data_IF_200662923839
#
_entry.id   IF_200662923839
#
_cell.length_a   1.000
_cell.length_b   1.000
_cell.length_c   1.000
_cell.angle_alpha   90.00
_cell.angle_beta   90.00
_cell.angle_gamma   90.00
#
_symmetry.space_group_name_H-M   'P 1'
#
loop_
_entity.id
_entity.type
_entity.pdbx_description
1 polymer ?
#
# COMPACT_ATOMS: atom_id res chain seq x y z
N UNK A 1 -7.06 33.85 -28.76
CA UNK A 1 -7.70 32.82 -28.85
C UNK A 1 -7.64 32.26 -27.54
N UNK A 2 -8.21 32.96 -26.46
CA UNK A 2 -8.43 32.04 -24.96
C UNK A 2 -8.43 30.16 -25.08
N UNK A 3 -7.44 29.86 -23.94
CA UNK A 3 -7.57 28.47 -24.22
C UNK A 3 -8.50 28.54 -23.13
N UNK A 4 -9.85 27.25 -23.36
CA UNK A 4 -10.55 27.26 -22.27
C UNK A 4 -10.06 26.87 -20.77
N UNK A 5 -8.61 26.58 -20.97
CA UNK A 5 -8.09 25.95 -20.23
C UNK A 5 -7.62 27.09 -18.88
N UNK A 6 -7.29 27.70 -18.92
CA UNK A 6 -6.73 29.35 -18.66
C UNK A 6 -8.21 30.26 -17.98
N UNK A 7 -8.78 29.97 -18.28
CA UNK A 7 -10.26 30.41 -18.45
C UNK A 7 -10.79 29.25 -17.07
N UNK A 8 -10.62 28.20 -16.78
CA UNK A 8 -11.19 27.55 -15.71
C UNK A 8 -10.17 27.49 -14.85
N UNK A 9 -9.19 27.63 -14.85
CA UNK A 9 -7.70 27.61 -13.67
C UNK A 9 -8.22 28.58 -13.24
N UNK A 10 -8.28 30.15 -13.75
CA UNK A 10 -8.69 31.36 -13.16
C UNK A 10 -10.12 31.30 -12.51
N UNK A 11 -11.07 30.59 -12.92
CA UNK A 11 -12.12 30.52 -12.25
C UNK A 11 -12.09 29.81 -11.22
N UNK A 12 -11.48 28.78 -10.96
CA UNK A 12 -10.98 27.77 -9.83
C UNK A 12 -10.26 28.50 -9.13
N UNK A 13 -9.10 29.04 -9.41
CA UNK A 13 -8.08 30.15 -8.19
C UNK A 13 -9.19 31.13 -7.22
N UNK A 14 -9.79 31.63 -8.22
CA UNK A 14 -10.69 32.74 -7.80
C UNK A 14 -12.04 32.03 -6.89
N UNK A 15 -12.66 31.05 -7.66
CA UNK A 15 -13.33 29.85 -6.35
C UNK A 15 -13.06 30.11 -4.74
N UNK A 16 -11.63 29.13 -5.41
CA UNK A 16 -10.74 28.56 -3.99
C UNK A 16 -10.39 29.72 -3.13
N UNK A 17 -10.04 30.70 -4.07
CA UNK A 17 -9.57 32.04 -2.87
C UNK A 17 -10.25 32.86 -2.41
N UNK A 18 -11.75 32.64 -2.71
CA UNK A 18 -13.20 33.69 -2.34
C UNK A 18 -13.84 32.82 -1.17
N UNK A 19 -13.61 31.20 -1.44
CA UNK A 19 -13.92 30.21 -0.76
C UNK A 19 -13.36 29.48 0.86
N UNK A 20 -12.04 29.74 0.71
CA UNK A 20 -10.68 28.90 1.18
C UNK A 20 -10.24 30.23 2.10
N UNK A 21 -9.65 31.00 1.42
CA UNK A 21 -9.24 32.12 2.30
C UNK A 21 -9.45 33.47 1.46
N UNK A 22 -9.93 34.33 3.05
CA UNK A 22 -10.46 35.75 2.31
C UNK A 22 -9.26 36.44 2.72
N UNK A 23 -8.50 36.90 1.98
CA UNK A 23 -7.84 38.27 2.07
C UNK A 23 -8.62 39.52 2.48
N UNK A 24 -8.12 40.34 3.25
CA UNK A 24 -8.71 41.40 3.36
C UNK A 24 -9.26 42.07 1.80
N UNK A 25 -8.26 42.31 1.08
CA UNK A 25 -8.71 42.93 -0.23
C UNK A 25 -9.98 42.51 -0.62
N UNK A 26 -10.14 41.01 -0.70
CA UNK A 26 -11.50 41.30 -1.65
C UNK A 26 -12.73 41.39 -0.50
N UNK A 27 -12.56 41.70 0.69
CA UNK A 27 -13.84 42.10 1.10
C UNK A 27 -14.09 43.37 0.94
N UNK A 28 -13.23 44.38 0.76
CA UNK A 28 -12.88 45.47 0.14
C UNK A 28 -14.06 45.65 -0.97
N UNK A 29 -13.49 44.22 -1.87
CA UNK A 29 -14.25 44.72 -3.10
C UNK A 29 -15.68 43.95 -3.21
N UNK A 30 -16.37 43.46 -2.06
CA UNK A 30 -17.75 43.44 -2.11
C UNK A 30 -18.03 41.52 -2.46
N UNK A 31 -16.73 40.81 -3.18
CA UNK A 31 -16.34 39.49 -3.54
C UNK A 31 -16.77 38.81 -2.08
N UNK A 32 -17.59 38.90 -1.43
CA UNK A 32 -17.69 37.70 -0.11
C UNK A 32 -18.61 36.86 -0.01
N UNK A 33 -19.02 35.78 0.20
CA UNK A 33 -19.29 34.73 0.01
C UNK A 33 -20.90 35.14 1.02
N UNK A 34 -20.85 35.94 1.84
CA UNK A 34 -22.19 36.53 2.28
C UNK A 34 -22.79 37.33 0.98
N UNK A 35 -22.32 37.85 0.23
CA UNK A 35 -22.72 38.56 -1.01
C UNK A 35 -23.23 38.17 -1.87
N UNK A 36 -22.23 37.00 -2.30
CA UNK A 36 -22.62 35.91 -3.29
C UNK A 36 -23.61 34.96 -3.32
N UNK A 37 -23.78 34.71 -2.01
CA UNK A 37 -24.94 33.88 -1.86
C UNK A 37 -26.16 34.81 -0.87
N UNK A 38 -25.92 35.98 -0.75
CA UNK A 38 -26.87 36.41 0.16
C UNK A 38 -29.01 36.31 0.14
N UNK A 39 -29.12 35.67 -1.39
CA UNK A 39 -30.40 35.74 -1.54
C UNK A 39 -30.48 34.33 -0.65
N UNK A 40 -29.48 33.08 -0.23
CA UNK A 40 -30.03 31.89 0.50
C UNK A 40 -29.55 31.85 1.72
N UNK A 41 -28.60 32.61 2.21
CA UNK A 41 -27.98 33.09 3.57
C UNK A 41 -29.55 33.84 4.27
N UNK A 42 -29.92 34.61 3.64
CA UNK A 42 -30.81 35.53 4.26
C UNK A 42 -29.85 36.53 5.06
N UNK A 43 -31.10 37.10 6.12
CA UNK A 43 -30.78 38.62 6.66
C UNK A 43 -30.19 37.75 8.14
N UNK A 44 -28.88 38.49 8.39
CA UNK A 44 -28.47 38.08 9.62
C UNK A 44 -28.99 38.79 11.04
N UNK A 45 -29.15 39.55 10.77
CA UNK A 45 -30.44 40.75 11.89
C UNK A 45 -31.72 39.92 11.88
N UNK A 46 -32.45 39.11 11.07
CA UNK A 46 -33.61 38.59 10.90
C UNK A 46 -33.55 36.96 11.56
N UNK A 47 -32.58 36.30 11.40
CA UNK A 47 -32.46 34.66 12.14
C UNK A 47 -31.05 34.56 12.07
N UNK A 48 -30.02 35.41 13.11
CA UNK A 48 -29.00 34.95 13.26
C UNK A 48 -28.41 33.57 13.37
N UNK A 49 -29.29 32.64 14.44
CA UNK A 49 -28.81 30.81 14.46
C UNK A 49 -28.60 30.40 12.87
N UNK A 50 -29.82 30.41 12.28
CA UNK A 50 -29.89 29.58 10.64
C UNK A 50 -29.53 30.35 9.90
N UNK A 51 -29.25 31.34 10.12
CA UNK A 51 -28.14 32.48 8.93
C UNK A 51 -26.33 31.41 9.49
N UNK A 52 -25.99 31.52 10.14
CA UNK A 52 -24.81 30.74 10.42
C UNK A 52 -24.88 29.37 10.50
N UNK A 53 -26.06 28.45 10.79
CA UNK A 53 -26.35 26.69 10.34
C UNK A 53 -25.71 26.63 8.84
N UNK A 54 -26.53 27.65 7.95
CA UNK A 54 -26.73 27.36 7.02
C UNK A 54 -24.92 28.01 5.74
N UNK A 55 -24.47 29.40 6.55
CA UNK A 55 -22.67 29.27 6.12
C UNK A 55 -21.90 28.39 6.60
N UNK A 56 -21.75 27.70 7.73
CA UNK A 56 -21.02 26.60 8.08
C UNK A 56 -21.43 25.50 7.40
N UNK A 57 -22.65 25.01 6.81
CA UNK A 57 -22.97 24.14 6.45
C UNK A 57 -22.39 24.69 4.37
N UNK A 58 -22.84 25.44 4.13
CA UNK A 58 -22.35 25.95 2.99
C UNK A 58 -20.56 25.77 2.58
N UNK A 59 -20.30 26.09 3.99
CA UNK A 59 -18.39 26.22 4.10
C UNK A 59 -17.76 24.66 4.23
N UNK A 60 -18.61 23.85 4.93
CA UNK A 60 -18.28 22.33 5.46
C UNK A 60 -18.55 22.06 3.69
N UNK A 61 -19.44 22.11 2.73
CA UNK A 61 -20.20 21.82 1.68
C UNK A 61 -18.54 21.89 0.73
N UNK A 62 -18.45 23.60 0.76
CA UNK A 62 -17.45 23.57 0.13
C UNK A 62 -15.90 23.11 0.21
N UNK A 63 -15.52 23.49 1.43
CA UNK A 63 -14.31 22.66 2.00
C UNK A 63 -14.40 21.20 1.67
N UNK A 64 -15.28 19.81 1.97
CA UNK A 64 -15.78 18.68 1.29
C UNK A 64 -15.33 18.66 -0.41
N UNK A 65 -16.19 19.39 -0.93
CA UNK A 65 -16.06 19.57 -2.56
C UNK A 65 -14.73 20.19 -3.28
N UNK A 66 -13.93 20.77 -2.29
CA UNK A 66 -12.21 21.15 -2.59
C UNK A 66 -11.27 19.69 -2.19
N UNK A 67 -10.51 19.46 -3.39
CA UNK A 67 -9.92 18.20 -3.29
C UNK A 67 -8.26 18.90 -2.82
N UNK A 68 -8.23 18.51 -1.18
CA UNK A 68 -7.36 18.29 -0.62
C UNK A 68 -6.71 17.50 -0.47
N UNK A 69 -5.61 17.12 -1.79
CA UNK A 69 -5.04 15.68 -2.23
C UNK A 69 -5.72 15.17 -3.75
N UNK A 70 -3.70 14.63 -3.99
CA UNK A 70 -4.14 13.86 -5.53
C UNK A 70 -4.90 12.64 -4.86
N UNK A 71 -6.24 12.56 -5.60
CA UNK A 71 -7.03 10.96 -5.25
C UNK A 71 -7.03 10.65 -6.63
N UNK A 72 -7.11 9.35 -6.16
CA UNK A 72 -7.02 8.38 -7.90
C UNK A 72 -8.36 7.64 -7.97
N UNK A 73 -9.40 7.80 -8.43
CA UNK A 73 -11.17 7.39 -9.26
C UNK A 73 -10.99 6.26 -9.92
N UNK A 74 -10.88 4.89 -9.83
CA UNK A 74 -11.19 3.93 -10.56
C UNK A 74 -13.12 3.48 -10.51
N UNK A 75 -13.18 3.80 -12.11
CA UNK A 75 -14.89 3.26 -11.77
C UNK A 75 -14.92 2.18 -13.17
N UNK A 76 -15.98 1.83 -13.56
CA UNK A 76 -15.96 0.46 -14.55
C UNK A 76 -15.28 0.92 -16.19
N UNK A 77 -15.18 2.49 -16.62
CA UNK A 77 -15.33 2.98 -17.57
C UNK A 77 -14.19 3.92 -17.70
N UNK A 78 -13.80 4.30 -16.19
CA UNK A 78 -12.72 5.49 -16.21
C UNK A 78 -11.91 5.32 -15.51
N UNK A 79 -10.57 5.95 -15.68
CA UNK A 79 -8.92 5.81 -14.65
C UNK A 79 -9.00 7.36 -14.17
N UNK A 80 -9.36 7.79 -13.43
CA UNK A 80 -9.55 9.14 -12.80
C UNK A 80 -8.49 9.67 -12.14
N UNK A 81 -7.31 10.52 -12.26
CA UNK A 81 -6.15 10.81 -11.10
C UNK A 81 -6.74 12.29 -11.08
N UNK A 82 -7.17 12.77 -9.88
CA UNK A 82 -7.49 14.05 -9.70
C UNK A 82 -6.31 14.22 -8.61
N UNK A 83 -5.93 15.60 -9.33
CA UNK A 83 -4.59 16.32 -8.32
C UNK A 83 -5.48 17.96 -7.86
N UNK A 84 -4.71 18.72 -7.40
CA UNK A 84 -4.97 20.43 -6.83
C UNK A 84 -5.85 21.11 -8.37
N UNK A 85 -4.94 20.59 -9.09
CA UNK A 85 -4.78 21.58 -10.74
C UNK A 85 -5.42 20.74 -11.59
N UNK A 86 -4.99 19.64 -12.02
CA UNK A 86 -5.35 18.74 -12.95
C UNK A 86 -6.44 17.57 -12.95
N UNK A 87 -6.93 17.00 -13.91
CA UNK A 87 -7.79 16.13 -13.76
C UNK A 87 -7.60 15.22 -14.80
N UNK A 88 -6.55 14.42 -14.34
CA UNK A 88 -6.58 12.96 -15.56
C UNK A 88 -7.30 12.23 -15.77
N UNK A 89 -7.70 12.28 -17.20
CA UNK A 89 -8.82 11.00 -17.54
C UNK A 89 -8.87 10.49 -18.34
N UNK A 90 -9.13 8.74 -18.56
CA UNK A 90 -8.40 7.86 -19.60
C UNK A 90 -9.06 6.53 -19.12
N UNK A 91 -9.65 6.39 -20.38
CA UNK A 91 -11.02 5.49 -20.57
C UNK A 91 -10.26 3.73 -20.48
N UNK A 92 -11.02 2.92 -19.35
CA UNK A 92 -9.92 1.81 -19.10
C UNK A 92 -10.26 0.87 -20.64
N UNK A 93 -11.36 1.44 -21.15
CA UNK A 93 -11.02 -0.12 -22.89
C UNK A 93 -9.57 0.29 -23.23
N UNK A 94 -8.78 1.42 -23.45
CA UNK A 94 -7.78 2.29 -24.13
C UNK A 94 -6.73 2.67 -23.41
N UNK A 95 -6.25 1.97 -22.35
CA UNK A 95 -5.49 2.51 -21.34
C UNK A 95 -4.70 1.56 -21.21
N UNK A 96 -3.12 1.28 -21.13
CA UNK A 96 -2.25 0.33 -20.64
C UNK A 96 -1.55 0.89 -19.40
N UNK A 97 -1.67 -0.14 -18.45
CA UNK A 97 -1.13 0.27 -17.47
C UNK A 97 0.12 -0.54 -17.21
N UNK A 98 1.16 0.28 -16.60
CA UNK A 98 2.31 -0.63 -16.48
C UNK A 98 3.06 -0.49 -15.39
N UNK A 99 3.26 -1.38 -13.91
CA UNK A 99 3.93 -1.02 -13.23
C UNK A 99 5.25 -0.66 -13.27
N UNK A 100 5.88 0.59 -13.17
CA UNK A 100 7.13 1.27 -13.49
C UNK A 100 8.07 1.04 -12.59
N UNK A 101 7.68 1.29 -11.01
CA UNK A 101 8.69 1.50 -10.47
C UNK A 101 8.03 1.06 -8.95
N UNK A 102 9.14 0.65 -7.82
CA UNK A 102 7.81 0.17 -6.41
C UNK A 102 9.33 0.57 -5.15
N UNK A 103 8.89 1.67 -4.63
CA UNK A 103 9.83 2.66 -3.42
C UNK A 103 9.33 2.13 -1.68
N UNK A 104 10.12 1.87 -1.34
CA UNK A 104 9.97 1.38 0.19
C UNK A 104 10.03 2.42 0.31
N UNK A 105 8.96 3.21 1.92
CA UNK A 105 9.34 4.33 2.48
C UNK A 105 9.84 3.62 4.00
N UNK A 106 11.03 4.16 4.05
CA UNK A 106 11.12 3.32 5.66
C UNK A 106 10.36 3.61 7.14
N UNK A 107 9.74 4.72 6.86
CA UNK A 107 8.76 5.35 7.56
C UNK A 107 7.47 6.20 7.10
N UNK A 108 6.25 6.05 7.54
CA UNK A 108 5.29 6.69 7.27
C UNK A 108 4.31 7.42 8.42
N UNK A 109 3.90 8.27 8.54
CA UNK A 109 4.11 9.05 9.84
C UNK A 109 2.82 8.46 10.55
N UNK A 110 1.56 7.85 9.93
CA UNK A 110 0.83 6.90 10.28
C UNK A 110 1.16 5.72 10.97
N UNK A 111 2.23 5.54 10.47
CA UNK A 111 2.86 3.60 11.14
C UNK A 111 4.06 3.34 10.97
N UNK A 112 5.19 3.43 11.94
CA UNK A 112 5.99 2.77 11.94
C UNK A 112 6.45 1.85 11.23
N UNK A 113 6.12 1.19 10.38
CA UNK A 113 5.81 0.22 9.57
C UNK A 113 6.64 0.56 8.35
N UNK A 114 7.39 0.21 7.37
CA UNK A 114 7.81 0.31 5.93
C UNK A 114 6.67 0.41 5.08
N UNK A 115 6.37 1.45 4.59
CA UNK A 115 5.25 1.44 3.26
C UNK A 115 6.14 1.13 1.78
N UNK A 116 5.45 0.00 0.81
CA UNK A 116 5.93 0.20 -0.31
C UNK A 116 5.11 0.90 -1.11
N UNK A 117 5.32 1.44 -2.23
CA UNK A 117 4.56 2.60 -2.83
C UNK A 117 4.53 2.20 -4.33
N UNK A 118 4.23 1.89 -4.88
CA UNK A 118 3.98 1.19 -6.50
C UNK A 118 3.98 2.61 -7.12
N UNK A 119 4.23 2.79 -8.28
CA UNK A 119 4.07 3.48 -9.38
C UNK A 119 3.59 3.30 -10.28
N UNK A 120 2.22 3.41 -11.03
CA UNK A 120 1.59 2.92 -12.58
C UNK A 120 1.24 3.96 -12.95
N UNK A 121 1.81 3.64 -14.41
CA UNK A 121 2.26 4.34 -15.31
C UNK A 121 0.40 4.28 -16.12
N UNK A 122 -0.12 5.03 -16.43
CA UNK A 122 -1.41 5.35 -17.38
C UNK A 122 -1.18 5.55 -18.50
N UNK A 123 -1.17 4.80 -19.87
CA UNK A 123 -1.00 5.42 -21.29
C UNK A 123 -2.01 5.25 -22.05
N UNK A 124 -2.75 5.81 -22.54
CA UNK A 124 -3.92 5.64 -23.65
C UNK A 124 -3.61 5.69 -24.98
N UNK A 125 -4.23 4.76 -25.67
CA UNK A 125 -4.30 4.61 -26.98
C UNK A 125 -4.19 5.43 -27.59
N UNK A 126 -5.24 6.82 -27.14
CA UNK A 126 -6.03 8.01 -27.76
C UNK A 126 -4.43 8.77 -27.67
N UNK A 127 -3.69 9.48 -28.51
CA UNK A 127 -2.68 10.56 -28.88
C UNK A 127 -3.11 11.44 -27.73
N UNK A 128 -4.37 12.05 -27.87
CA UNK A 128 -5.31 13.29 -26.72
C UNK A 128 -5.01 13.24 -25.73
N UNK A 129 -4.53 12.11 -24.59
CA UNK A 129 -4.58 12.08 -23.51
C UNK A 129 -3.25 11.78 -23.23
N UNK A 130 -2.51 12.88 -22.31
CA UNK A 130 -1.33 12.62 -22.02
C UNK A 130 -0.94 11.65 -20.99
N UNK A 131 -0.41 10.85 -20.96
CA UNK A 131 0.27 9.80 -19.83
C UNK A 131 0.35 10.34 -18.30
N UNK A 132 0.33 9.55 -17.56
CA UNK A 132 0.35 9.77 -16.00
C UNK A 132 0.01 8.58 -15.27
N UNK A 133 0.60 9.67 -13.97
CA UNK A 133 1.21 8.28 -13.24
C UNK A 133 0.31 8.02 -11.67
N UNK A 134 0.25 7.11 -11.47
CA UNK A 134 -0.77 6.68 -10.04
C UNK A 134 0.23 5.98 -9.22
N UNK A 135 0.23 6.49 -8.19
CA UNK A 135 0.74 6.24 -6.57
C UNK A 135 -0.41 5.60 -5.55
N UNK A 136 0.27 3.90 -5.38
CA UNK A 136 -0.78 4.10 -4.30
C UNK A 136 0.02 2.84 -3.52
N UNK A 137 -1.03 2.53 -2.20
CA UNK A 137 0.07 1.46 -1.42
C UNK A 137 -0.01 0.35 -2.11
N UNK A 138 1.34 -1.05 -1.91
CA UNK A 138 1.17 -2.19 -2.39
C UNK A 138 0.44 -3.06 -2.14
N UNK A 139 -0.64 -2.54 -0.54
CA UNK A 139 -1.66 -3.30 -0.43
C UNK A 139 -2.90 -3.33 -0.98
N UNK A 140 -3.21 -2.02 -1.53
CA UNK A 140 -4.13 -1.48 -2.06
C UNK A 140 -4.06 -2.09 -3.93
N UNK A 141 -2.75 -2.89 -4.30
CA UNK A 141 -2.76 -3.42 -5.80
C UNK A 141 -3.28 -4.98 -6.03
N UNK A 142 -4.45 -5.45 -5.13
CA UNK A 142 -5.22 -6.74 -5.55
C UNK A 142 -6.60 -5.84 -5.73
N UNK A 143 -6.84 -4.89 -4.60
CA UNK A 143 -8.39 -4.26 -5.05
C UNK A 143 -8.80 -3.31 -5.97
N UNK A 144 -7.41 -2.54 -6.33
CA UNK A 144 -6.91 -2.06 -7.69
C UNK A 144 -7.39 -2.85 -9.12
N UNK A 145 -6.75 -3.92 -8.66
CA UNK A 145 -6.68 -4.69 -9.97
C UNK A 145 -8.12 -5.39 -10.60
N UNK A 146 -8.98 -5.71 -9.17
CA UNK A 146 -10.46 -6.14 -9.04
C UNK A 146 -11.41 -5.37 -9.91
N UNK A 147 -10.91 -3.72 -9.65
CA UNK A 147 -11.93 -2.59 -10.44
C UNK A 147 -11.62 -2.48 -11.85
N UNK A 148 -10.36 -3.13 -12.56
CA UNK A 148 -9.63 -3.00 -13.46
C UNK A 148 -10.24 -3.71 -14.67
N UNK A 149 -11.14 -3.31 -15.70
CA UNK A 149 -10.81 -4.63 -16.55
C UNK A 149 -9.71 -5.02 -17.88
N UNK A 150 -9.00 -4.46 -17.48
CA UNK A 150 -7.61 -4.40 -18.11
C UNK A 150 -6.35 -4.58 -17.02
N UNK A 151 -5.77 -6.14 -17.49
CA UNK A 151 -4.61 -6.27 -16.48
C UNK A 151 -3.31 -5.35 -16.84
N UNK A 152 -3.29 -5.01 -15.15
CA UNK A 152 -1.82 -3.92 -15.29
C UNK A 152 -0.50 -5.27 -15.58
N UNK A 153 0.30 -4.44 -16.26
CA UNK A 153 1.54 -4.97 -16.63
C UNK A 153 2.64 -4.67 -15.67
N UNK A 154 3.55 -5.94 -15.38
CA UNK A 154 4.57 -5.67 -14.45
C UNK A 154 5.90 -4.96 -15.13
N UNK A 155 6.58 -3.85 -15.22
CA UNK A 155 7.79 -4.25 -15.60
C UNK A 155 8.35 -5.25 -15.51
N UNK A 156 9.66 -5.48 -15.83
CA UNK A 156 10.67 -6.53 -15.55
C UNK A 156 11.47 -6.94 -14.59
N UNK A 157 11.51 -6.00 -13.70
CA UNK A 157 12.13 -5.85 -11.77
C UNK A 157 11.66 -5.27 -10.85
N UNK A 158 10.38 -5.24 -11.15
CA UNK A 158 9.18 -4.91 -9.88
C UNK A 158 9.21 -6.22 -9.28
N UNK A 159 9.62 -6.37 -7.42
CA UNK A 159 8.66 -6.59 -7.02
C UNK A 159 7.19 -6.21 -6.20
N UNK A 160 6.11 -6.95 -6.03
CA UNK A 160 5.14 -6.13 -5.39
C UNK A 160 4.65 -7.40 -4.52
N UNK A 161 5.04 -6.52 -2.81
CA UNK A 161 4.27 -7.27 -1.91
C UNK A 161 3.03 -6.57 -0.99
N UNK A 162 2.08 -7.63 -1.73
CA UNK A 162 0.48 -7.48 -1.87
C UNK A 162 0.43 -7.59 -0.07
N UNK A 163 1.36 -8.35 0.79
CA UNK A 163 0.91 -8.32 2.13
C UNK A 163 2.45 -8.14 3.23
N UNK A 164 2.02 -8.22 4.41
CA UNK A 164 3.37 -8.00 5.54
C UNK A 164 4.39 -9.85 5.28
N UNK A 165 3.41 -10.53 5.23
CA UNK A 165 3.70 -12.45 4.84
C UNK A 165 4.58 -12.41 3.75
N UNK A 166 4.09 -11.38 2.72
CA UNK A 166 5.01 -11.70 1.04
C UNK A 166 6.31 -10.95 1.66
N UNK A 167 6.92 -10.08 2.31
CA UNK A 167 7.97 -8.99 2.57
C UNK A 167 8.54 -9.67 3.36
N UNK A 168 7.79 -10.38 4.50
CA UNK A 168 8.40 -11.39 5.44
C UNK A 168 8.96 -12.59 4.68
N UNK A 169 8.26 -13.15 4.01
CA UNK A 169 8.47 -14.49 3.30
C UNK A 169 9.58 -14.35 2.42
N UNK A 170 9.92 -13.52 1.73
CA UNK A 170 11.40 -12.83 0.99
C UNK A 170 12.71 -12.34 2.06
N UNK A 171 12.13 -11.92 2.79
CA UNK A 171 12.91 -11.63 4.17
C UNK A 171 13.67 -13.15 4.95
N UNK A 172 12.50 -13.46 4.60
CA UNK A 172 12.86 -14.89 6.00
C UNK A 172 14.07 -16.00 4.75
N UNK A 173 13.52 -15.88 3.66
CA UNK A 173 14.20 -16.66 2.62
C UNK A 173 15.63 -16.47 2.14
N UNK A 174 15.88 -15.10 2.29
CA UNK A 174 17.31 -14.40 2.24
C UNK A 174 18.40 -14.31 3.19
N UNK A 175 17.58 -14.41 4.36
CA UNK A 175 18.41 -14.82 5.98
C UNK A 175 18.58 -16.30 5.62
N UNK A 176 17.46 -17.24 5.41
CA UNK A 176 17.92 -18.43 5.77
C UNK A 176 19.14 -19.05 4.61
N UNK A 177 19.14 -18.27 3.90
CA UNK A 177 20.13 -18.77 2.48
C UNK A 177 21.66 -18.68 2.78
N UNK A 178 21.68 -17.58 4.15
CA UNK A 178 23.21 -17.62 4.29
C UNK A 178 23.13 -18.50 5.54
N UNK A 179 22.53 -19.21 6.21
CA UNK A 179 22.61 -20.06 7.07
C UNK A 179 23.25 -21.49 6.81
N UNK A 180 24.19 -22.49 7.81
CA UNK A 180 24.96 -23.30 7.58
C UNK A 180 23.61 -24.04 6.68
N UNK A 181 24.34 -25.35 5.42
CA UNK A 181 23.69 -25.89 4.96
C UNK A 181 23.17 -27.13 5.82
N UNK A 182 22.14 -27.60 5.97
CA UNK A 182 22.06 -29.31 5.86
C UNK A 182 22.34 -30.28 4.75
N UNK A 183 23.57 -31.02 5.40
CA UNK A 183 23.64 -32.27 4.40
C UNK A 183 23.02 -33.94 4.66
N UNK A 184 22.51 -33.90 3.72
CA UNK A 184 21.52 -35.47 4.21
C UNK A 184 22.67 -36.64 3.85
N UNK A 185 22.47 -37.13 5.48
CA UNK A 185 22.80 -38.17 5.23
C UNK A 185 22.57 -39.38 4.13
N UNK A 186 23.73 -40.11 3.36
CA UNK A 186 23.42 -41.48 2.30
C UNK A 186 22.29 -42.43 2.73
N UNK A 187 22.18 -42.52 3.75
CA UNK A 187 20.99 -43.01 4.22
C UNK A 187 19.70 -42.83 4.40
N UNK A 188 19.63 -41.63 4.35
CA UNK A 188 17.98 -40.82 4.17
C UNK A 188 17.57 -40.20 2.50
N UNK A 189 16.66 -40.65 1.91
CA UNK A 189 16.26 -39.82 1.00
C UNK A 189 15.47 -38.39 1.47
N UNK A 190 15.49 -37.59 0.43
CA UNK A 190 14.68 -36.33 0.42
C UNK A 190 13.61 -36.83 -0.11
N UNK A 191 12.46 -36.91 1.20
CA UNK A 191 11.54 -36.91 0.47
C UNK A 191 10.32 -35.32 0.33
N UNK A 192 9.31 -35.54 0.22
CA UNK A 192 8.36 -34.21 -0.12
C UNK A 192 7.93 -33.45 1.15
N UNK A 193 8.09 -32.24 0.62
CA UNK A 193 7.26 -31.32 1.83
C UNK A 193 6.35 -31.48 2.72
N UNK A 194 6.42 -31.79 4.24
CA UNK A 194 4.98 -32.45 4.77
C UNK A 194 3.87 -31.20 4.73
N UNK A 195 4.27 -29.94 4.89
CA UNK A 195 3.39 -29.28 4.72
C UNK A 195 2.58 -29.17 3.88
N UNK A 196 3.44 -29.11 2.73
CA UNK A 196 2.20 -28.80 1.24
C UNK A 196 1.97 -30.13 0.40
N UNK A 197 2.76 -31.24 0.05
CA UNK A 197 3.34 -32.18 -0.59
C UNK A 197 3.07 -32.06 -2.12
N UNK A 198 3.31 -30.91 -2.38
CA UNK A 198 3.42 -30.72 -3.85
C UNK A 198 5.13 -30.33 -4.40
N UNK A 199 6.40 -30.36 -3.41
CA UNK A 199 7.56 -29.76 -3.81
C UNK A 199 8.55 -30.50 -2.68
N UNK A 200 9.77 -30.54 -3.57
CA UNK A 200 10.33 -31.35 -2.33
C UNK A 200 10.98 -30.96 -1.21
N UNK A 201 11.51 -31.25 -0.36
CA UNK A 201 11.55 -30.64 0.80
C UNK A 201 12.78 -30.09 0.49
N UNK A 202 13.00 -28.80 1.20
CA UNK A 202 14.67 -28.08 0.88
C UNK A 202 14.98 -27.18 2.13
N UNK A 203 14.15 -27.33 3.48
CA UNK A 203 15.14 -27.09 4.78
C UNK A 203 14.58 -28.13 5.90
N UNK A 204 15.23 -28.07 6.67
CA UNK A 204 15.47 -28.72 7.90
C UNK A 204 15.74 -27.89 9.31
N UNK A 205 15.24 -27.77 9.88
CA UNK A 205 15.19 -27.37 11.58
C UNK A 205 17.10 -28.15 12.39
N UNK A 206 17.59 -27.19 12.09
CA UNK A 206 18.91 -27.99 13.01
C UNK A 206 19.29 -26.83 13.87
N UNK A 207 19.56 -26.87 15.27
CA UNK A 207 19.94 -25.71 16.07
C UNK A 207 21.24 -25.50 15.81
N UNK A 208 21.17 -24.07 15.44
CA UNK A 208 22.24 -23.33 15.13
C UNK A 208 22.52 -22.58 15.75
N UNK A 209 21.87 -21.52 16.21
CA UNK A 209 21.62 -20.39 17.29
C UNK A 209 23.11 -20.59 18.38
N UNK A 210 23.85 -19.75 18.39
CA UNK A 210 24.56 -19.80 19.89
C UNK A 210 24.06 -18.57 20.63
N UNK A 211 22.66 -18.79 21.12
CA UNK A 211 22.52 -18.06 22.31
C UNK A 211 22.92 -18.21 23.89
N UNK A 212 23.05 -16.61 24.42
CA UNK A 212 23.99 -16.84 25.64
C UNK A 212 22.56 -17.03 26.55
N UNK A 213 21.58 -17.07 26.25
CA UNK A 213 19.85 -17.48 27.33
C UNK A 213 19.61 -19.22 27.34
N UNK A 214 20.20 -19.93 28.18
CA UNK A 214 19.43 -20.93 28.44
C UNK A 214 17.82 -20.65 28.14
N UNK A 215 17.39 -22.07 26.91
CA UNK A 215 16.22 -22.66 27.34
C UNK A 215 15.12 -22.22 26.32
N UNK A 216 15.33 -21.21 25.35
CA UNK A 216 14.27 -20.88 24.32
C UNK A 216 14.79 -21.77 22.75
N UNK A 217 15.46 -22.02 22.00
CA UNK A 217 15.61 -22.63 20.99
C UNK A 217 16.18 -24.43 21.30
N UNK A 218 15.52 -24.81 20.95
CA UNK A 218 15.59 -26.56 21.42
C UNK A 218 15.84 -27.81 19.89
N UNK A 219 16.62 -28.24 20.32
CA UNK A 219 17.00 -29.21 19.04
C UNK A 219 16.04 -30.20 18.68
N UNK A 220 15.52 -30.02 17.55
CA UNK A 220 14.56 -30.52 16.47
C UNK A 220 14.92 -31.59 15.99
N UNK A 221 14.23 -33.23 16.80
CA UNK A 221 14.49 -34.22 16.08
C UNK A 221 13.55 -34.95 15.40
N UNK A 222 12.82 -34.13 14.34
CA UNK A 222 11.74 -34.85 13.55
C UNK A 222 12.40 -35.01 12.38
N UNK A 223 11.91 -36.35 11.69
CA UNK A 223 12.16 -36.50 10.38
C UNK A 223 11.80 -35.95 9.49
N UNK A 224 10.17 -35.66 9.25
CA UNK A 224 9.54 -34.82 8.28
C UNK A 224 10.76 -33.89 7.91
N UNK A 225 10.79 -33.09 6.69
CA UNK A 225 11.61 -31.82 6.25
C UNK A 225 10.21 -30.79 5.90
N UNK A 226 10.19 -30.04 5.36
CA UNK A 226 9.95 -28.32 4.78
C UNK A 226 10.50 -27.83 3.40
N UNK A 227 9.76 -27.69 2.98
CA UNK A 227 10.36 -26.45 2.13
C UNK A 227 10.45 -25.05 2.69
N UNK A 228 10.94 -24.11 2.12
CA UNK A 228 11.63 -22.93 2.69
C UNK A 228 10.36 -22.12 2.74
N UNK A 229 9.36 -22.25 1.96
CA UNK A 229 8.12 -21.13 1.74
C UNK A 229 7.13 -21.75 2.71
N UNK A 230 7.33 -23.22 2.85
CA UNK A 230 5.75 -23.99 4.15
C UNK A 230 6.55 -23.61 5.26
N UNK A 231 7.83 -23.69 5.56
CA UNK A 231 8.05 -22.73 7.07
C UNK A 231 8.22 -21.41 7.10
N UNK A 232 8.79 -20.87 6.04
CA UNK A 232 8.44 -19.21 5.77
C UNK A 232 6.83 -19.34 6.60
N UNK A 233 5.57 -19.66 5.52
CA UNK A 233 4.65 -19.62 6.46
C UNK A 233 3.97 -19.65 7.15
N UNK A 234 4.73 -20.50 7.91
CA UNK A 234 4.49 -21.16 9.36
C UNK A 234 4.77 -19.99 10.29
N UNK A 235 6.04 -19.64 10.09
CA UNK A 235 6.33 -18.56 11.11
C UNK A 235 5.75 -17.87 11.49
N UNK A 236 5.44 -16.94 10.07
CA UNK A 236 4.77 -15.94 10.10
C UNK A 236 3.26 -16.28 10.86
N UNK A 237 2.78 -17.09 10.39
CA UNK A 237 1.79 -17.30 11.27
C UNK A 237 1.63 -17.32 12.40
N UNK A 238 2.66 -17.23 13.55
CA UNK A 238 2.53 -17.33 15.05
C UNK A 238 3.07 -15.90 15.43
N UNK A 239 3.45 -14.99 14.16
CA UNK A 239 3.94 -13.90 14.57
C UNK A 239 2.39 -12.95 14.87
N UNK A 240 3.36 -11.99 15.92
CA UNK A 240 1.80 -10.73 16.47
C UNK A 240 1.58 -9.54 14.86
N UNK A 241 0.59 -9.66 14.09
CA UNK A 241 0.41 -8.70 13.31
C UNK A 241 0.46 -7.25 13.49
N UNK A 242 0.60 -6.90 15.04
CA UNK A 242 0.26 -5.44 15.10
C UNK A 242 2.04 -5.26 15.52
N UNK A 243 2.96 -6.22 15.33
CA UNK A 243 4.29 -5.71 16.28
C UNK A 243 5.22 -6.70 15.19
N UNK A 244 5.65 -5.85 13.57
CA UNK A 244 6.10 -6.95 12.70
C UNK A 244 7.58 -6.36 13.19
N UNK A 245 7.81 -5.37 13.79
CA UNK A 245 9.43 -5.34 14.36
C UNK A 245 9.84 -6.15 15.27
N UNK A 246 9.03 -7.26 15.44
CA UNK A 246 9.55 -8.62 16.46
C UNK A 246 9.65 -9.48 15.82
N UNK A 247 9.05 -9.48 14.41
CA UNK A 247 9.10 -10.70 13.82
C UNK A 247 10.28 -12.16 13.37
N UNK A 248 11.53 -11.13 12.55
CA UNK A 248 12.83 -12.25 12.91
C UNK A 248 13.03 -12.29 13.81
N UNK A 249 13.09 -11.49 15.07
CA UNK A 249 13.40 -11.91 16.97
C UNK A 249 12.92 -12.86 17.22
N UNK A 250 11.84 -12.98 16.99
CA UNK A 250 10.99 -14.23 17.22
C UNK A 250 11.34 -15.77 17.55
N UNK A 251 10.76 -16.24 18.51
CA UNK A 251 10.87 -17.93 18.42
C UNK A 251 9.81 -18.41 18.58
N UNK A 252 9.35 -19.60 17.54
CA UNK A 252 8.18 -19.83 17.26
C UNK A 252 8.32 -21.44 17.52
N UNK A 253 7.35 -22.08 17.60
CA UNK A 253 7.74 -23.96 17.73
C UNK A 253 7.16 -24.61 16.24
N UNK A 254 8.10 -25.70 16.32
CA UNK A 254 8.15 -26.65 15.35
C UNK A 254 6.36 -27.11 14.91
N UNK A 255 5.72 -27.41 13.67
CA UNK A 255 4.97 -27.96 13.57
C UNK A 255 4.72 -29.18 14.06
N UNK A 256 5.78 -29.91 14.21
CA UNK A 256 5.68 -31.58 14.59
C UNK A 256 6.04 -31.66 15.34
N UNK A 257 6.96 -31.11 16.75
CA UNK A 257 6.90 -31.38 17.74
C UNK A 257 7.10 -30.56 19.02
N UNK A 258 6.74 -29.18 18.67
CA UNK A 258 6.75 -28.23 18.72
C UNK A 258 7.67 -27.52 20.09
N UNK A 259 8.93 -28.00 19.67
CA UNK A 259 10.53 -27.31 19.79
C UNK A 259 10.60 -26.06 19.07
N UNK A 260 11.16 -25.24 20.17
CA UNK A 260 11.07 -23.58 19.70
C UNK A 260 12.29 -23.74 18.99
N UNK A 261 12.10 -22.78 17.90
CA UNK A 261 13.75 -22.72 17.40
C UNK A 261 13.09 -20.76 16.55
N UNK A 262 14.48 -20.49 16.17
CA UNK A 262 14.59 -19.13 15.43
C UNK A 262 15.02 -19.15 14.48
N UNK A 263 15.14 -17.81 13.29
CA UNK A 263 15.01 -18.08 12.10
C UNK A 263 16.85 -18.46 11.71
N UNK A 264 17.28 -18.57 12.47
CA UNK A 264 19.37 -19.27 12.49
C UNK A 264 18.86 -20.68 12.60
N UNK A 265 18.04 -21.40 12.90
CA UNK A 265 18.38 -22.75 13.18
C UNK A 265 17.19 -23.35 11.88
N UNK A 266 16.73 -22.30 10.74
CA UNK A 266 16.49 -22.82 9.73
C UNK A 266 17.35 -23.20 8.66
N UNK A 267 18.10 -24.69 8.23
CA UNK A 267 19.04 -24.60 7.36
C UNK A 267 18.28 -25.08 6.18
N UNK A 268 19.42 -24.81 4.81
CA UNK A 268 18.81 -25.25 3.87
C UNK A 268 19.19 -26.50 3.46
N UNK A 269 18.48 -27.28 2.86
CA UNK A 269 19.21 -28.82 2.66
C UNK A 269 19.92 -28.97 1.20
N UNK A 270 21.07 -29.56 1.26
CA UNK A 270 21.49 -29.74 0.43
C UNK A 270 22.32 -30.78 0.01
#
# INVERSE_FOLDING_TARGET
MDSPEVTFTLAYLVFAVCFVFTPNEFHSAGLTVQNLLSGWLGSEDAAFVSYHLRRTAATLLCHSLLPLGARVIVTDTWVMKVTTYRVHVAQQQDVHLTVTESRQHELSPDSNLPVQLLTICVVSASPSVQPFDIRLNSTEYGELCEKLRAPIRSAANVVIHQSLGDLFLETFASLVEVNPAYSVPSSQELEACIGCMQTRASVKLVKMCQEPAVGECQQCYCRPMWCLTCMGKWFASRQDPQRPDTWLASRVPCPTCRARFCILDVCTVR
#
